data_IF_071361960546
#
_entry.id   IF_071361960546
#
_cell.length_a   1.000
_cell.length_b   1.000
_cell.length_c   1.000
_cell.angle_alpha   90.00
_cell.angle_beta   90.00
_cell.angle_gamma   90.00
#
_symmetry.space_group_name_H-M   'P 1'
#
loop_
_entity.id
_entity.type
_entity.pdbx_description
1 polymer ?
#
# COMPACT_ATOMS: atom_id res chain seq x y z
N UNK A 1 37.73 -34.38 9.53
CA UNK A 1 37.28 -32.92 9.51
C UNK A 1 37.93 -32.27 10.71
N UNK A 2 38.45 -31.17 10.26
CA UNK A 2 39.05 -30.60 11.11
C UNK A 2 38.54 -29.40 12.02
N UNK A 3 38.41 -29.01 13.37
CA UNK A 3 37.16 -28.28 14.21
C UNK A 3 37.84 -26.81 13.31
N UNK A 4 38.68 -26.80 12.77
CA UNK A 4 38.63 -25.42 12.03
C UNK A 4 37.53 -24.95 11.03
N UNK A 5 37.25 -25.78 10.20
CA UNK A 5 36.43 -25.94 8.89
C UNK A 5 34.80 -26.37 9.56
N UNK A 6 34.97 -26.75 11.05
CA UNK A 6 33.66 -26.56 11.62
C UNK A 6 33.51 -24.91 11.97
N UNK A 7 34.75 -24.54 12.52
CA UNK A 7 34.18 -22.68 12.92
C UNK A 7 34.02 -21.98 11.50
N UNK A 8 34.22 -22.16 10.89
CA UNK A 8 33.97 -21.38 9.40
C UNK A 8 33.06 -22.01 8.77
N UNK A 9 32.29 -23.01 8.98
CA UNK A 9 30.94 -23.12 8.21
C UNK A 9 29.59 -22.01 9.33
N UNK A 10 30.24 -22.41 10.86
CA UNK A 10 29.52 -21.81 11.33
C UNK A 10 29.22 -20.45 11.22
N UNK A 11 30.65 -19.49 11.32
CA UNK A 11 30.19 -18.11 11.15
C UNK A 11 29.81 -17.58 9.50
N UNK A 12 30.24 -18.18 8.58
CA UNK A 12 29.46 -18.04 7.59
C UNK A 12 27.56 -18.02 7.59
N UNK A 13 27.05 -19.38 8.28
CA UNK A 13 25.90 -19.49 8.78
C UNK A 13 25.37 -18.25 9.37
N UNK A 14 26.11 -17.70 10.12
CA UNK A 14 25.11 -16.37 11.84
C UNK A 14 25.63 -15.20 10.32
N UNK A 15 26.55 -14.83 9.55
CA UNK A 15 26.16 -13.89 8.56
C UNK A 15 25.51 -13.56 7.69
N UNK A 16 24.55 -14.50 7.08
CA UNK A 16 23.69 -14.91 6.55
C UNK A 16 22.31 -14.72 7.21
N UNK A 17 22.06 -14.91 8.37
CA UNK A 17 20.94 -14.49 9.49
C UNK A 17 20.51 -12.80 9.07
N UNK A 18 21.27 -12.43 9.01
CA UNK A 18 21.22 -10.86 8.71
C UNK A 18 20.47 -10.33 7.39
N UNK A 19 19.60 -11.24 7.09
CA UNK A 19 18.88 -10.56 6.38
C UNK A 19 17.89 -9.61 6.62
N UNK A 20 17.74 -8.38 5.81
CA UNK A 20 16.78 -7.14 6.20
C UNK A 20 15.65 -7.66 6.60
N UNK A 21 15.54 -7.68 7.62
CA UNK A 21 13.85 -7.95 7.62
C UNK A 21 13.41 -6.76 6.80
N UNK A 22 12.54 -6.76 6.30
CA UNK A 22 11.71 -5.74 5.27
C UNK A 22 10.60 -5.15 6.44
N UNK A 23 9.57 -4.57 5.97
CA UNK A 23 8.49 -4.30 7.00
C UNK A 23 7.41 -5.30 6.39
N UNK A 24 7.04 -6.40 7.55
CA UNK A 24 6.14 -7.41 7.56
C UNK A 24 4.82 -7.04 7.25
N UNK A 25 3.62 -7.13 6.75
CA UNK A 25 2.17 -7.21 6.52
C UNK A 25 1.92 -7.69 8.35
N UNK A 26 1.54 -6.47 9.04
CA UNK A 26 0.71 -6.84 10.22
C UNK A 26 -0.72 -7.34 10.43
N UNK A 27 -1.50 -6.76 8.95
CA UNK A 27 -3.24 -7.54 9.03
C UNK A 27 -3.70 -6.97 7.75
N UNK A 28 -3.89 -8.09 6.73
CA UNK A 28 -4.59 -8.10 5.37
C UNK A 28 -5.73 -8.75 6.12
N UNK A 29 -6.64 -8.16 5.09
CA UNK A 29 -8.16 -8.52 4.94
C UNK A 29 -8.31 -8.32 3.21
N UNK A 30 -9.28 -8.71 3.21
CA UNK A 30 -10.17 -9.56 1.85
C UNK A 30 -11.45 -9.77 2.02
N UNK A 31 -12.38 -9.11 0.61
CA UNK A 31 -13.67 -9.15 0.72
C UNK A 31 -13.94 -10.82 0.52
N UNK A 32 -14.49 -11.68 1.31
CA UNK A 32 -15.25 -13.46 1.23
C UNK A 32 -15.33 -13.41 -0.28
N UNK A 33 -16.03 -12.81 -1.16
CA UNK A 33 -15.94 -13.13 -2.47
C UNK A 33 -15.49 -12.69 -3.41
N UNK A 34 -14.26 -12.24 -3.11
CA UNK A 34 -12.77 -12.33 -4.39
C UNK A 34 -12.33 -13.20 -4.41
N UNK A 35 -12.28 -14.13 -5.41
CA UNK A 35 -11.82 -14.87 -5.83
C UNK A 35 -10.03 -14.90 -6.50
N UNK A 36 -9.98 -13.68 -7.28
CA UNK A 36 -8.94 -13.11 -7.70
C UNK A 36 -9.57 -11.15 -8.21
N UNK A 37 -7.96 -10.74 -7.87
CA UNK A 37 -7.92 -9.25 -8.34
C UNK A 37 -7.79 -9.17 -9.57
N UNK A 38 -8.73 -9.16 -10.97
CA UNK A 38 -8.16 -8.76 -11.87
C UNK A 38 -8.87 -7.70 -12.35
N UNK A 39 -8.24 -6.77 -12.79
CA UNK A 39 -8.27 -5.63 -13.58
C UNK A 39 -7.65 -5.70 -14.71
N UNK A 40 -8.96 -4.78 -15.58
CA UNK A 40 -8.17 -4.62 -17.29
C UNK A 40 -7.45 -3.67 -16.65
N UNK A 41 -7.62 -2.25 -16.38
CA UNK A 41 -7.38 -1.00 -16.10
C UNK A 41 -7.28 -0.40 -14.55
N UNK A 42 -6.53 -0.65 -13.76
CA UNK A 42 -6.05 -0.20 -12.41
C UNK A 42 -6.07 0.99 -12.34
N UNK A 43 -5.70 1.95 -11.63
CA UNK A 43 -5.46 3.67 -11.18
C UNK A 43 -4.88 3.12 -9.78
N UNK A 44 -2.95 3.38 -9.83
CA UNK A 44 -2.08 3.20 -8.71
C UNK A 44 -2.88 5.09 -8.55
N UNK A 45 -2.55 5.44 -7.07
CA UNK A 45 -2.37 6.16 -6.47
C UNK A 45 -2.17 6.35 -5.00
N UNK A 46 -0.90 7.48 -4.71
CA UNK A 46 0.02 7.69 -3.56
C UNK A 46 -1.04 8.77 -2.65
N UNK A 47 -1.16 8.75 -1.98
CA UNK A 47 -1.60 10.22 -1.09
C UNK A 47 -0.82 10.67 -0.46
N UNK A 48 -0.39 11.71 -1.21
CA UNK A 48 0.47 12.83 -0.39
C UNK A 48 0.56 14.09 -1.16
N UNK A 49 0.54 15.10 -0.52
CA UNK A 49 0.60 16.50 -0.96
C UNK A 49 1.95 17.10 -2.19
N UNK A 50 3.13 16.14 -1.75
CA UNK A 50 4.30 16.04 -2.83
C UNK A 50 4.58 15.72 -3.75
N UNK A 51 4.20 16.72 -4.96
CA UNK A 51 4.00 15.95 -5.72
C UNK A 51 5.22 15.22 -6.84
N UNK A 52 6.12 15.49 -6.18
CA UNK A 52 7.38 14.68 -6.91
C UNK A 52 7.39 13.41 -6.20
N UNK A 53 7.42 13.36 -4.79
CA UNK A 53 7.50 11.66 -3.88
C UNK A 53 6.49 11.08 -4.79
N UNK A 54 4.90 11.68 -4.78
CA UNK A 54 3.33 10.92 -5.59
C UNK A 54 3.87 10.55 -6.91
N UNK A 55 4.69 11.06 -7.86
CA UNK A 55 5.08 10.60 -9.20
C UNK A 55 6.17 9.63 -8.86
N UNK A 56 6.89 9.45 -8.22
CA UNK A 56 7.71 8.63 -8.21
C UNK A 56 7.11 7.51 -7.64
N UNK A 57 6.11 7.59 -6.92
CA UNK A 57 5.92 6.30 -6.28
C UNK A 57 4.88 5.61 -6.61
N UNK A 58 3.34 6.33 -7.81
CA UNK A 58 3.02 6.40 -8.55
C UNK A 58 3.55 5.22 -9.60
N UNK A 59 4.42 5.50 -10.11
CA UNK A 59 5.18 4.90 -11.47
C UNK A 59 5.93 3.62 -10.82
N UNK A 60 6.53 3.72 -10.10
CA UNK A 60 6.81 2.52 -9.39
C UNK A 60 5.59 0.85 -9.26
N UNK A 61 4.52 1.31 -8.64
CA UNK A 61 3.41 0.91 -8.44
C UNK A 61 3.00 0.04 -9.69
N UNK A 62 3.07 1.37 -10.57
CA UNK A 62 2.32 1.10 -12.21
C UNK A 62 3.45 -0.11 -12.83
N UNK A 63 4.26 -0.30 -12.55
CA UNK A 63 5.73 -1.15 -12.44
C UNK A 63 5.29 -2.97 -12.27
N UNK A 64 4.82 -2.79 -11.21
CA UNK A 64 4.78 -3.49 -10.28
C UNK A 64 3.46 -4.22 -10.18
N UNK A 65 2.37 -4.13 -10.64
CA UNK A 65 0.90 -4.25 -10.35
C UNK A 65 0.39 -4.12 -12.03
N UNK A 66 0.10 -5.75 -12.85
CA UNK A 66 -0.31 -5.58 -13.94
C UNK A 66 -1.24 -4.93 -14.05
N UNK A 67 -1.34 -4.56 -15.45
CA UNK A 67 -2.93 -3.57 -15.97
C UNK A 67 -2.92 -2.32 -15.15
N UNK A 68 -2.06 -1.69 -14.57
CA UNK A 68 -2.26 -0.40 -13.76
C UNK A 68 -1.35 0.46 -14.34
N UNK A 69 -2.35 1.88 -14.03
CA UNK A 69 -1.38 2.75 -14.39
C UNK A 69 -1.09 4.08 -13.46
N UNK A 70 -0.12 5.17 -13.57
CA UNK A 70 0.01 6.04 -12.39
C UNK A 70 -1.02 7.44 -12.74
N UNK A 71 -1.89 7.31 -11.10
CA UNK A 71 -3.07 8.34 -11.18
C UNK A 71 -2.88 9.91 -11.93
N UNK A 72 -1.92 10.11 -11.75
CA UNK A 72 -0.70 11.60 -11.85
C UNK A 72 -0.72 11.66 -13.61
N UNK A 73 -0.48 11.04 -14.28
CA UNK A 73 -0.19 10.89 -15.44
C UNK A 73 -1.92 10.56 -16.37
N UNK A 74 -2.15 8.89 -15.57
CA UNK A 74 -3.63 8.88 -16.84
C UNK A 74 -4.57 9.77 -16.83
N UNK A 75 -4.79 9.99 -15.55
CA UNK A 75 -6.02 11.16 -15.14
C UNK A 75 -5.54 12.49 -13.94
N UNK A 76 -4.57 13.49 -15.18
CA UNK A 76 -4.20 14.55 -14.42
C UNK A 76 -4.86 15.69 -13.77
N UNK A 77 -6.17 15.42 -14.15
CA UNK A 77 -7.10 16.50 -13.21
C UNK A 77 -7.65 15.70 -12.37
N UNK A 78 -7.44 14.41 -11.92
CA UNK A 78 -8.01 13.86 -10.85
C UNK A 78 -8.16 14.35 -9.88
N UNK A 79 -9.68 14.45 -9.45
CA UNK A 79 -10.49 15.54 -8.02
C UNK A 79 -9.85 14.25 -6.81
N UNK A 80 -8.67 15.61 -5.99
CA UNK A 80 -8.24 14.76 -4.58
C UNK A 80 -8.94 15.26 -4.04
N UNK A 81 -9.95 16.01 -3.79
CA UNK A 81 -11.04 16.51 -2.60
C UNK A 81 -12.39 16.31 -2.98
N UNK A 82 -12.80 15.24 -3.57
CA UNK A 82 -14.26 15.75 -4.03
C UNK A 82 -13.95 14.28 -4.59
N UNK A 83 -14.49 13.26 -3.80
CA UNK A 83 -14.55 11.56 -4.08
C UNK A 83 -15.46 11.30 -5.18
N UNK A 84 -16.78 12.17 -5.63
CA UNK A 84 -17.97 11.53 -6.39
C UNK A 84 -17.50 11.69 -7.55
N UNK A 85 -17.08 12.71 -8.03
CA UNK A 85 -15.70 13.53 -8.89
C UNK A 85 -14.72 12.86 -9.36
N UNK A 86 -13.82 12.23 -8.21
CA UNK A 86 -12.72 11.71 -8.93
C UNK A 86 -13.25 9.97 -9.52
N UNK A 87 -14.28 9.86 -8.67
CA UNK A 87 -14.99 8.62 -9.35
C UNK A 87 -15.22 8.89 -10.81
N UNK A 88 -16.36 9.19 -10.74
CA UNK A 88 -16.84 9.66 -12.28
C UNK A 88 -15.75 10.41 -13.31
N UNK A 89 -14.36 10.91 -12.89
CA UNK A 89 -13.40 10.68 -13.55
C UNK A 89 -12.28 9.54 -14.08
N UNK A 90 -12.71 8.01 -13.35
CA UNK A 90 -11.82 7.11 -13.07
C UNK A 90 -12.74 6.71 -14.25
N UNK A 91 -14.24 6.28 -13.78
CA UNK A 91 -15.20 5.73 -14.79
C UNK A 91 -15.06 5.72 -16.31
N UNK A 92 -15.08 7.16 -16.34
CA UNK A 92 -14.87 8.27 -17.77
C UNK A 92 -13.80 7.80 -18.16
N UNK A 93 -12.33 7.11 -17.84
CA UNK A 93 -11.56 6.62 -18.40
C UNK A 93 -11.07 4.99 -18.30
N UNK A 94 -12.47 4.27 -18.30
CA UNK A 94 -12.40 2.92 -17.87
C UNK A 94 -11.55 2.75 -17.36
N UNK A 95 -11.54 3.37 -15.85
CA UNK A 95 -10.64 2.20 -15.00
C UNK A 95 -12.04 1.47 -14.55
N UNK A 96 -11.60 0.14 -13.71
CA UNK A 96 -12.07 -0.95 -13.31
C UNK A 96 -11.48 -1.66 -11.92
N UNK A 97 -10.62 -0.82 -11.74
CA UNK A 97 -9.83 -0.66 -9.95
C UNK A 97 -9.78 0.35 -9.86
N UNK A 98 -9.15 0.75 -8.43
CA UNK A 98 -8.06 1.41 -7.63
C UNK A 98 -7.18 0.91 -6.91
N UNK A 99 -5.99 1.04 -6.81
CA UNK A 99 -5.15 0.87 -6.05
C UNK A 99 -4.62 2.01 -5.12
N UNK A 100 -4.71 2.36 -3.71
CA UNK A 100 -4.34 3.68 -3.32
C UNK A 100 -3.79 3.25 -2.01
N UNK A 101 -2.57 3.97 -1.69
CA UNK A 101 -1.43 3.85 -0.61
C UNK A 101 -1.24 4.90 -0.46
N UNK A 102 -1.08 5.38 1.04
CA UNK A 102 -0.82 6.08 2.07
C UNK A 102 0.09 5.53 3.16
N UNK A 103 0.88 6.44 4.00
CA UNK A 103 1.58 6.57 4.70
C UNK A 103 0.62 7.35 6.13
N UNK A 104 0.25 5.85 6.93
CA UNK A 104 -0.07 6.45 8.56
C UNK A 104 0.54 6.63 9.49
N UNK A 105 0.78 7.35 10.23
CA UNK A 105 1.31 7.71 11.48
C UNK A 105 1.14 6.46 12.74
N UNK A 106 2.06 5.93 13.52
CA UNK A 106 1.94 5.02 14.43
C UNK A 106 0.90 5.37 15.30
N UNK A 107 0.75 6.75 15.84
CA UNK A 107 -0.03 7.59 17.08
C UNK A 107 -1.80 7.48 16.84
N UNK A 108 -1.44 7.88 15.25
CA UNK A 108 -3.14 7.66 14.72
C UNK A 108 -3.78 6.56 14.82
N UNK A 109 -2.59 5.20 14.24
CA UNK A 109 -3.35 3.69 13.99
C UNK A 109 -3.46 3.29 15.24
N UNK A 110 -4.83 3.40 15.54
CA UNK A 110 -5.71 2.32 16.61
C UNK A 110 -5.27 1.20 15.88
N UNK A 111 -4.49 0.23 16.67
CA UNK A 111 -3.95 -0.77 16.80
C UNK A 111 -4.87 -1.78 17.03
N UNK A 112 -6.31 -2.31 15.67
CA UNK A 112 -7.35 -2.98 15.85
C UNK A 112 -6.67 -4.30 16.30
N UNK A 113 -7.09 -5.55 17.34
CA UNK A 113 -6.67 -6.32 16.95
C UNK A 113 -7.22 -7.59 15.80
N UNK A 114 -6.53 -8.25 14.89
CA UNK A 114 -6.67 -8.83 13.99
C UNK A 114 -8.07 -9.64 14.10
N UNK A 115 -8.79 -9.55 13.03
CA UNK A 115 -10.08 -9.92 12.88
C UNK A 115 -11.21 -9.11 13.47
N UNK A 116 -11.03 -7.61 13.91
CA UNK A 116 -11.49 -6.27 14.55
C UNK A 116 -11.74 -5.49 13.23
N UNK A 117 -12.79 -5.71 12.28
CA UNK A 117 -12.67 -4.82 10.84
C UNK A 117 -12.37 -3.16 11.21
N UNK A 118 -11.04 -2.41 11.01
CA UNK A 118 -11.09 -1.25 10.87
C UNK A 118 -11.27 -0.94 9.42
N UNK A 119 -11.76 -1.75 8.54
CA UNK A 119 -12.32 -2.17 7.46
C UNK A 119 -14.01 -2.01 7.35
N UNK A 120 -14.49 -2.10 7.90
CA UNK A 120 -16.28 -2.49 8.07
C UNK A 120 -16.68 -1.09 8.41
N UNK A 121 -15.91 0.14 8.59
CA UNK A 121 -16.41 1.29 8.71
C UNK A 121 -16.27 1.70 7.34
N UNK A 122 -15.52 2.06 6.70
CA UNK A 122 -15.68 2.89 5.45
C UNK A 122 -15.65 1.48 4.04
N UNK A 123 -16.71 1.25 3.73
CA UNK A 123 -16.76 0.24 2.56
C UNK A 123 -16.51 0.66 1.15
N UNK A 124 -16.83 2.08 1.06
CA UNK A 124 -16.95 2.17 -0.54
C UNK A 124 -15.23 3.13 -0.36
N UNK A 125 -15.11 3.40 -1.97
CA UNK A 125 -13.96 4.31 -2.49
C UNK A 125 -14.53 5.06 -2.58
N UNK A 126 -15.24 6.03 -2.08
CA UNK A 126 -15.29 7.91 -2.52
C UNK A 126 -15.48 7.82 -1.04
N UNK A 127 -15.86 7.20 0.32
CA UNK A 127 -15.63 8.12 1.40
C UNK A 127 -14.28 7.60 1.99
N UNK A 128 -13.60 6.47 1.58
CA UNK A 128 -12.01 6.02 1.71
C UNK A 128 -11.21 7.37 0.98
N UNK A 129 -12.03 7.47 -0.15
CA UNK A 129 -10.72 8.43 -0.94
C UNK A 129 -11.18 10.14 -0.32
N UNK A 130 -12.09 10.15 0.32
CA UNK A 130 -12.13 11.73 1.10
C UNK A 130 -11.44 11.94 1.85
N UNK A 131 -11.75 10.93 2.87
CA UNK A 131 -11.11 11.05 4.11
C UNK A 131 -8.98 10.48 4.12
N UNK A 132 -9.23 10.16 2.94
CA UNK A 132 -7.24 9.50 2.55
C UNK A 132 -6.96 10.95 2.79
N UNK A 133 -7.45 11.97 1.81
CA UNK A 133 -7.29 13.14 1.86
C UNK A 133 -7.53 14.15 2.58
N UNK A 134 -8.11 14.27 2.89
CA UNK A 134 -8.39 15.02 4.66
C UNK A 134 -6.93 14.63 5.23
N UNK A 135 -7.30 13.88 5.65
CA UNK A 135 -6.11 13.57 6.61
C UNK A 135 -4.72 13.31 6.09
N UNK A 136 -4.48 13.69 4.80
CA UNK A 136 -3.15 14.31 4.22
C UNK A 136 -2.88 15.61 4.52
N UNK A 137 -4.14 16.39 4.03
CA UNK A 137 -3.81 17.99 4.45
C UNK A 137 -3.94 18.38 5.73
N UNK A 138 -4.24 17.68 6.62
CA UNK A 138 -4.30 17.24 8.25
C UNK A 138 -2.83 17.74 8.72
N UNK A 139 -1.97 16.71 7.73
CA UNK A 139 -0.45 16.52 8.68
C UNK A 139 0.47 17.57 8.27
N UNK A 140 0.59 18.33 9.24
CA UNK A 140 1.58 19.61 8.96
C UNK A 140 2.66 19.42 9.51
N UNK A 141 3.42 17.74 9.40
CA UNK A 141 5.00 17.62 9.57
C UNK A 141 5.15 16.21 9.30
N UNK A 142 5.46 15.69 8.36
CA UNK A 142 6.48 14.39 8.82
C UNK A 142 6.84 13.79 10.34
N UNK A 143 5.87 12.86 10.20
CA UNK A 143 5.75 12.35 11.61
C UNK A 143 7.23 12.12 12.13
N UNK A 144 7.98 12.44 12.56
CA UNK A 144 9.63 12.46 12.99
C UNK A 144 9.95 11.42 13.54
N UNK A 145 8.92 11.14 14.97
CA UNK A 145 9.39 10.38 15.84
C UNK A 145 8.69 9.09 16.34
N UNK A 146 7.75 8.49 15.66
CA UNK A 146 7.42 7.65 16.71
C UNK A 146 6.92 6.22 15.29
N UNK A 147 7.30 6.54 14.05
CA UNK A 147 7.39 5.34 13.67
C UNK A 147 6.45 5.60 12.20
N UNK A 148 6.25 4.97 10.99
CA UNK A 148 5.56 5.53 9.95
C UNK A 148 5.12 4.06 9.19
N UNK A 149 3.45 3.46 9.19
CA UNK A 149 3.14 1.85 8.46
C UNK A 149 2.87 2.40 7.23
N UNK A 150 2.60 1.92 6.21
CA UNK A 150 2.00 1.92 4.97
C UNK A 150 0.95 1.17 4.95
N UNK A 151 -0.45 1.78 4.63
CA UNK A 151 -1.48 1.05 4.07
C UNK A 151 -1.69 0.84 2.86
N UNK A 152 -2.27 -0.13 2.45
CA UNK A 152 -2.79 -0.05 0.49
C UNK A 152 -4.02 -0.53 0.86
N UNK A 153 -4.79 0.17 0.20
CA UNK A 153 -6.33 -0.48 -0.50
C UNK A 153 -6.35 -0.78 -2.08
N UNK A 154 -7.46 -1.61 -1.84
CA UNK A 154 -7.55 -2.04 -3.26
C UNK A 154 -9.35 -1.98 -3.53
N UNK A 155 -9.91 -1.30 -4.81
CA UNK A 155 -11.00 -1.19 -4.85
C UNK A 155 -11.83 -1.85 -5.98
N UNK A 156 -12.73 -2.59 -6.43
CA UNK A 156 -13.28 -2.35 -7.53
C UNK A 156 -13.96 -1.17 -7.89
N UNK A 157 -14.08 -0.32 -9.04
CA UNK A 157 -14.50 0.50 -9.45
C UNK A 157 -16.02 0.62 -9.97
N UNK A 158 -16.66 -0.65 -10.47
CA UNK A 158 -18.02 -1.17 -10.82
C UNK A 158 -18.87 -0.89 -9.95
N UNK A 159 -18.78 -1.79 -8.68
CA UNK A 159 -19.51 -1.84 -8.10
C UNK A 159 -19.06 -1.04 -6.72
N UNK A 160 -18.07 -0.49 -6.59
CA UNK A 160 -17.29 0.35 -5.34
C UNK A 160 -17.15 -0.54 -4.17
N UNK A 161 -16.53 -1.09 -4.57
CA UNK A 161 -16.34 -2.31 -3.66
C UNK A 161 -15.12 -2.54 -2.97
N UNK A 162 -14.45 -2.36 -1.84
CA UNK A 162 -13.53 -3.15 -1.22
C UNK A 162 -12.99 -4.55 -1.30
N UNK A 163 -12.12 -4.59 -2.11
CA UNK A 163 -11.59 -6.21 -2.47
C UNK A 163 -10.05 -6.39 -1.67
N UNK A 164 -9.34 -5.56 -1.22
CA UNK A 164 -8.40 -6.18 -0.36
C UNK A 164 -8.12 -5.10 -0.07
N UNK A 165 -7.50 -5.37 1.54
CA UNK A 165 -6.73 -4.41 2.33
C UNK A 165 -5.59 -4.74 3.14
N UNK A 166 -4.43 -4.30 3.11
CA UNK A 166 -3.61 -4.37 3.82
C UNK A 166 -2.98 -3.18 4.77
N UNK A 167 -1.62 -3.22 5.84
CA UNK A 167 -1.22 -2.97 6.39
C UNK A 167 0.19 -3.31 6.65
N UNK A 168 1.27 -2.72 7.06
CA UNK A 168 2.67 -2.66 7.19
C UNK A 168 2.99 -2.60 8.73
N UNK A 169 3.93 -3.28 8.89
CA UNK A 169 3.95 -2.90 10.91
C UNK A 169 5.14 -1.46 10.42
N UNK A 170 4.77 -0.91 11.60
CA UNK A 170 5.30 0.26 11.74
C UNK A 170 7.18 0.34 11.48
N UNK A 171 8.12 1.13 10.60
CA UNK A 171 9.40 1.34 10.58
C UNK A 171 9.52 2.56 11.15
N UNK A 172 10.34 2.18 12.32
CA UNK A 172 11.07 3.60 12.65
C UNK A 172 12.28 3.70 12.30
N UNK A 173 12.86 4.80 12.44
CA UNK A 173 14.55 4.84 11.51
C UNK A 173 14.19 6.28 10.32
N UNK A 174 15.79 6.56 9.70
CA UNK A 174 15.75 7.02 8.86
C UNK A 174 15.76 6.86 7.56
N UNK A 175 14.95 5.98 7.13
CA UNK A 175 14.78 5.74 5.65
C UNK A 175 13.56 6.71 5.10
N UNK A 176 13.96 7.05 4.09
CA UNK A 176 13.27 7.79 2.86
C UNK A 176 11.58 7.38 3.20
N UNK A 177 10.16 7.81 2.99
CA UNK A 177 9.49 8.02 2.76
C UNK A 177 9.37 7.15 1.63
N UNK A 178 9.88 6.69 0.57
CA UNK A 178 10.12 6.49 -0.78
C UNK A 178 10.33 5.14 -0.62
N UNK A 179 11.83 5.02 0.15
CA UNK A 179 11.96 3.51 0.55
C UNK A 179 11.13 2.66 1.26
N UNK A 180 10.51 3.33 2.30
CA UNK A 180 9.41 2.83 2.98
C UNK A 180 7.94 2.02 1.87
N UNK A 181 7.67 3.33 1.08
CA UNK A 181 6.54 2.92 0.49
C UNK A 181 7.13 1.67 -0.71
N UNK A 182 8.09 1.68 -1.34
CA UNK A 182 8.47 0.56 -1.88
C UNK A 182 8.73 -0.82 -1.40
N UNK A 183 9.37 -0.92 -0.06
CA UNK A 183 9.69 -2.14 0.39
C UNK A 183 8.04 -2.65 0.60
N UNK A 184 7.28 -1.87 1.49
CA UNK A 184 5.58 -1.84 1.64
C UNK A 184 5.16 -2.79 0.38
N UNK A 185 5.29 -2.05 -0.83
CA UNK A 185 4.56 -2.51 -2.19
C UNK A 185 4.76 -3.71 -2.49
N UNK A 186 6.65 -4.15 -2.37
CA UNK A 186 6.55 -5.48 -2.72
C UNK A 186 6.00 -6.65 -1.50
N UNK A 187 5.52 -6.06 -0.05
CA UNK A 187 5.41 -6.84 0.83
C UNK A 187 4.08 -7.46 0.01
N UNK A 188 3.24 -5.91 0.03
CA UNK A 188 1.92 -6.36 -0.76
C UNK A 188 1.65 -7.32 -1.76
N UNK A 189 2.86 -7.04 -2.96
CA UNK A 189 2.92 -7.39 -3.97
C UNK A 189 3.12 -9.38 -3.80
N UNK A 190 3.70 -9.78 -3.00
CA UNK A 190 4.31 -11.01 -2.74
C UNK A 190 2.76 -11.79 -1.93
N UNK A 191 2.31 -10.94 -1.14
CA UNK A 191 1.32 -11.89 -0.33
C UNK A 191 0.07 -12.12 -1.30
N UNK A 192 -0.36 -10.72 -2.32
CA UNK A 192 -1.35 -11.20 -3.48
C UNK A 192 -1.13 -12.38 -4.19
N UNK A 193 0.73 -12.30 -4.80
CA UNK A 193 1.08 -13.50 -5.53
C UNK A 193 0.65 -14.78 -4.37
N UNK A 194 1.29 -14.51 -3.03
CA UNK A 194 1.24 -16.24 -2.43
C UNK A 194 -0.50 -16.65 -2.55
N UNK A 195 -0.98 -15.98 -2.14
CA UNK A 195 -2.35 -15.98 -2.33
C UNK A 195 -3.13 -16.21 -3.76
N UNK A 196 -2.49 -16.21 -4.20
CA UNK A 196 -3.07 -16.34 -5.95
C UNK A 196 -4.10 -15.58 -6.46
N UNK A 197 -4.17 -13.97 -5.69
CA UNK A 197 -5.00 -13.06 -6.19
C UNK A 197 -4.63 -12.09 -7.33
N UNK A 198 -3.49 -12.39 -7.53
CA UNK A 198 -2.61 -11.95 -8.86
C UNK A 198 -2.01 -12.55 -9.44
N UNK A 199 -1.58 -12.77 -10.82
CA UNK A 199 -0.44 -13.17 -11.53
C UNK A 199 0.45 -12.70 -11.70
#
# INVERSE_FOLDING_TARGET
MSRRVAVLVAVVALVLACATSGPALTSSWRAPETQRLQFHRAMTSFVTTDSGLRRSVEDRMATRIPGSFPAYSAVPNLSLTNAARAREQLRGKLFDGAVVVRVIDVGDAKVLPPGQGWYSADPDFASYWSDAWKGEKARTSPAATTGVAVEVVIYTLGNDQLVWAGRTEPTTGSRSVEELVDRSVDVVMRELRSTHHIR
#
